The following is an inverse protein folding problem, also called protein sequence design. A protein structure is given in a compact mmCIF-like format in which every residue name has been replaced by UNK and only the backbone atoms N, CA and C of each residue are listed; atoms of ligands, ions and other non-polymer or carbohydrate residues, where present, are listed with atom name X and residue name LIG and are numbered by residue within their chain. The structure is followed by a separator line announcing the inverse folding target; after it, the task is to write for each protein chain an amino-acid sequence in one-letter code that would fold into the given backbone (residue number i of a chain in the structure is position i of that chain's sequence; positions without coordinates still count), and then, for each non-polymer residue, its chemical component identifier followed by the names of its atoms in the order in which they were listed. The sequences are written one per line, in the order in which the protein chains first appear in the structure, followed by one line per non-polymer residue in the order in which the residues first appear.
data_IF_259150109939
#
_entry.id   IF_259150109939
#
_cell.length_a   1.000
_cell.length_b   1.000
_cell.length_c   1.000
_cell.angle_alpha   90.00
_cell.angle_beta   90.00
_cell.angle_gamma   90.00
#
_symmetry.space_group_name_H-M   'P 1'
#
loop_
_entity.id
_entity.type
_entity.pdbx_description
1 polymer ?
#
# COMPACT_ATOMS: atom_id res chain seq x y z
N UNK A 1 -11.57 10.21 -2.83
CA UNK A 1 -10.27 10.63 -2.20
C UNK A 1 -9.09 10.12 -2.68
N UNK A 2 -8.11 10.49 -2.25
CA UNK A 2 -6.60 10.30 -3.51
C UNK A 2 -5.93 9.05 -2.44
N UNK A 3 -5.59 8.14 -2.99
CA UNK A 3 -4.73 7.26 -1.99
C UNK A 3 -3.52 6.63 -2.95
N UNK A 4 -2.31 6.36 -2.54
CA UNK A 4 -0.80 6.03 -3.65
C UNK A 4 -1.09 4.90 -3.92
N UNK A 5 -1.10 4.29 -4.89
CA UNK A 5 -0.61 2.47 -5.71
C UNK A 5 1.19 2.86 -5.88
N UNK A 6 1.12 1.26 -5.16
CA UNK A 6 2.19 0.73 -5.62
C UNK A 6 2.44 -0.48 -6.31
N UNK A 7 3.06 -0.53 -7.46
CA UNK A 7 2.91 -1.62 -8.33
C UNK A 7 4.50 -2.04 -8.71
N UNK A 8 5.06 -3.19 -8.13
CA UNK A 8 6.10 -3.64 -8.10
C UNK A 8 6.30 -4.26 -9.32
N UNK A 9 4.98 -5.51 -10.16
CA UNK A 9 5.43 -5.28 -11.54
C UNK A 9 5.62 -4.41 -12.42
N UNK A 10 5.00 -3.34 -12.29
CA UNK A 10 5.57 -2.10 -13.55
C UNK A 10 6.52 -1.37 -13.01
N UNK A 11 6.88 -1.22 -11.48
CA UNK A 11 7.85 -0.39 -10.96
C UNK A 11 6.95 1.13 -10.76
N UNK A 12 5.65 1.34 -10.78
CA UNK A 12 5.11 2.50 -10.50
C UNK A 12 4.86 2.81 -8.95
N UNK A 13 4.91 4.53 -8.69
CA UNK A 13 4.45 4.62 -7.80
C UNK A 13 3.18 5.78 -8.17
N UNK A 14 1.81 6.04 -7.96
CA UNK A 14 0.62 6.88 -8.42
C UNK A 14 -0.57 7.03 -7.44
N UNK A 15 -1.15 8.29 -8.00
CA UNK A 15 -2.06 8.43 -6.92
C UNK A 15 -3.35 7.74 -7.89
N UNK A 16 -4.16 7.37 -6.70
CA UNK A 16 -5.84 7.19 -7.21
C UNK A 16 -6.80 7.87 -7.04
N UNK A 17 -7.41 7.91 -7.28
CA UNK A 17 -8.90 8.18 -6.64
C UNK A 17 -9.78 6.89 -6.40
N UNK A 18 -10.05 6.67 -4.94
CA UNK A 18 -11.52 5.90 -4.45
C UNK A 18 -12.26 6.59 -3.67
N UNK A 19 -13.55 6.03 -3.75
CA UNK A 19 -14.81 6.36 -3.22
C UNK A 19 -14.26 6.70 -1.66
N UNK A 20 -13.67 5.39 -1.29
CA UNK A 20 -12.81 6.04 0.60
C UNK A 20 -13.32 5.20 1.62
N UNK A 21 -13.50 4.06 0.77
CA UNK A 21 -13.33 2.52 1.93
C UNK A 21 -12.36 1.44 1.76
N UNK A 22 -12.53 0.61 3.09
CA UNK A 22 -11.27 -0.45 2.21
C UNK A 22 -11.71 -1.27 1.63
N UNK A 23 -12.76 -1.53 1.34
CA UNK A 23 -13.15 -2.64 0.26
C UNK A 23 -13.03 -1.63 -1.26
N UNK A 24 -12.80 -0.63 -1.66
CA UNK A 24 -11.74 0.13 -2.52
C UNK A 24 -10.46 -0.22 -2.39
N UNK A 25 -9.80 -0.39 -1.30
CA UNK A 25 -8.50 -1.09 -1.34
C UNK A 25 -8.47 -2.33 -1.35
N UNK A 26 -9.39 -3.17 -0.95
CA UNK A 26 -9.41 -4.76 -1.48
C UNK A 26 -9.15 -5.04 -2.43
N UNK A 27 -9.83 -4.04 -3.31
CA UNK A 27 -10.43 -3.99 -4.88
C UNK A 27 -9.10 -3.77 -5.73
N UNK A 28 -8.55 -2.83 -5.29
CA UNK A 28 -7.09 -2.25 -5.67
C UNK A 28 -5.84 -3.42 -5.76
N UNK A 29 -5.65 -3.98 -4.36
CA UNK A 29 -5.09 -4.71 -4.08
C UNK A 29 -5.62 -6.22 -4.56
N UNK A 30 -6.29 -6.66 -5.03
CA UNK A 30 -7.11 -7.73 -5.33
C UNK A 30 -7.15 -8.88 -4.82
N UNK A 31 -7.21 -8.96 -2.94
CA UNK A 31 -7.17 -9.65 -2.50
C UNK A 31 -8.27 -9.26 -1.28
N UNK A 32 -8.82 -10.20 -0.59
CA UNK A 32 -9.54 -9.97 0.38
C UNK A 32 -9.14 -9.85 1.81
N UNK A 33 -8.34 -10.51 2.32
CA UNK A 33 -7.43 -10.56 3.64
C UNK A 33 -5.91 -9.41 3.41
N UNK A 34 -6.62 -8.06 3.65
CA UNK A 34 -5.18 -7.54 3.94
C UNK A 34 -4.95 -7.23 5.34
N UNK A 35 -3.74 -6.87 5.48
CA UNK A 35 -2.93 -6.10 6.50
C UNK A 35 -2.91 -4.85 5.87
N UNK A 36 -1.85 -3.74 7.36
CA UNK A 36 -1.34 -2.81 7.09
C UNK A 36 -0.31 -2.77 7.93
N UNK A 37 1.05 -1.51 7.66
CA UNK A 37 1.68 -1.59 8.88
C UNK A 37 1.95 0.21 8.77
N UNK A 38 2.19 0.81 10.31
CA UNK A 38 2.62 2.08 10.28
C UNK A 38 4.08 2.31 9.27
N UNK A 39 3.82 3.55 8.11
CA UNK A 39 5.34 4.06 7.90
C UNK A 39 5.60 4.99 8.27
N UNK A 40 4.82 6.16 9.13
CA UNK A 40 4.42 7.22 9.91
C UNK A 40 3.95 7.45 11.05
N UNK A 41 4.43 8.32 12.04
CA UNK A 41 3.29 8.72 13.64
C UNK A 41 2.19 9.19 12.94
N UNK A 42 2.29 9.87 12.32
CA UNK A 42 0.81 10.79 11.80
C UNK A 42 -0.22 9.97 10.85
N UNK A 43 -0.09 8.81 11.18
CA UNK A 43 -1.26 7.77 10.72
C UNK A 43 -1.37 6.96 9.18
N UNK A 44 0.12 7.61 8.27
CA UNK A 44 0.11 6.96 7.12
C UNK A 44 0.53 5.66 7.00
N UNK A 45 -0.54 4.63 6.39
CA UNK A 45 0.10 3.46 6.74
C UNK A 45 -0.23 2.82 4.92
N UNK A 46 0.62 1.57 5.02
CA UNK A 46 0.94 0.71 4.11
C UNK A 46 0.21 -0.51 4.02
N UNK A 47 -1.13 -0.44 3.14
CA UNK A 47 -2.03 -1.81 3.31
C UNK A 47 -1.66 -2.38 1.77
N UNK A 48 -1.62 -4.01 2.50
CA UNK A 48 -0.87 -5.01 1.61
C UNK A 48 -1.85 -6.50 1.70
N UNK A 49 -1.48 -6.96 0.62
CA UNK A 49 -2.19 -8.59 1.00
C UNK A 49 -1.67 -9.84 1.98
N UNK A 50 -2.35 -9.82 2.71
CA UNK A 50 -1.69 -10.37 4.24
C UNK A 50 -0.82 -11.65 3.82
N UNK A 51 -1.27 -12.39 2.85
CA UNK A 51 -1.32 -13.49 2.47
C UNK A 51 0.16 -13.33 1.40
N UNK A 52 0.83 -12.62 1.23
CA UNK A 52 1.44 -11.97 -0.14
C UNK A 52 2.33 -13.28 -0.45
N UNK A 53 3.27 -13.78 0.65
CA UNK A 53 4.51 -14.79 0.66
C UNK A 53 3.75 -16.35 0.64
N UNK A 54 2.84 -16.02 1.06
CA UNK A 54 2.25 -17.88 0.73
C UNK A 54 1.69 -18.57 -0.85
N UNK A 55 1.14 -17.04 -1.05
CA UNK A 55 0.51 -17.22 -2.31
C UNK A 55 1.34 -17.57 -3.60
N UNK A 56 2.81 -17.79 -3.47
CA UNK A 56 3.67 -18.42 -4.83
C UNK A 56 3.58 -17.60 -5.73
N UNK A 57 3.12 -16.37 -5.96
CA UNK A 57 2.53 -15.87 -7.41
C UNK A 57 3.90 -15.66 -8.04
N UNK A 58 4.06 -16.02 -8.84
CA UNK A 58 5.42 -16.09 -10.31
C UNK A 58 5.03 -14.45 -10.94
N UNK A 59 6.16 -13.42 -10.67
CA UNK A 59 5.86 -12.66 -11.84
C UNK A 59 5.59 -11.32 -10.94
N UNK A 60 5.23 -11.37 -9.36
CA UNK A 60 4.53 -10.33 -9.26
C UNK A 60 4.95 -8.60 -8.52
N UNK A 61 6.46 -9.21 -8.85
CA UNK A 61 7.22 -8.20 -8.01
C UNK A 61 7.16 -7.97 -6.45
N UNK A 62 8.11 -7.11 -6.46
CA UNK A 62 8.33 -6.82 -4.95
C UNK A 62 8.94 -5.81 -4.54
N UNK A 63 8.37 -4.94 -3.32
CA UNK A 63 8.93 -3.43 -3.45
C UNK A 63 8.92 -3.35 -1.72
N UNK A 64 9.70 -2.32 -1.08
CA UNK A 64 9.19 -2.09 0.36
C UNK A 64 9.38 -0.60 0.52
N UNK A 65 8.91 0.18 1.71
CA UNK A 65 8.87 1.32 1.92
C UNK A 65 10.13 1.53 3.10
N UNK A 66 11.15 1.99 2.72
CA UNK A 66 12.11 2.56 3.86
C UNK A 66 12.53 1.33 4.39
N UNK A 67 12.66 1.18 5.92
CA UNK A 67 13.10 -0.13 6.02
C UNK A 67 12.63 -1.59 6.71
N UNK A 68 10.81 -1.40 6.17
CA UNK A 68 9.96 -2.18 6.33
C UNK A 68 10.39 -3.71 5.58
N UNK A 69 9.29 -4.48 6.05
CA UNK A 69 9.44 -6.21 5.76
C UNK A 69 9.11 -5.52 4.24
N UNK A 70 9.56 -6.32 3.47
CA UNK A 70 9.01 -6.18 1.90
C UNK A 70 7.29 -6.86 1.59
N UNK A 71 6.89 -6.39 0.61
CA UNK A 71 5.93 -7.00 0.26
C UNK A 71 5.96 -7.42 -1.29
N UNK A 72 5.13 -8.45 -1.41
CA UNK A 72 4.92 -9.04 -2.55
C UNK A 72 3.54 -8.93 -3.21
N UNK A 73 3.55 -7.86 -4.41
CA UNK A 73 2.34 -7.45 -5.10
C UNK A 73 1.77 -5.97 -4.95
N UNK A 74 0.97 -5.76 -5.28
CA UNK A 74 0.31 -4.40 -4.79
C UNK A 74 0.12 -4.21 -3.78
N UNK A 75 0.90 -2.47 -3.48
CA UNK A 75 0.54 -1.92 -2.21
C UNK A 75 -0.27 -0.92 -2.45
N UNK A 76 -0.98 -0.39 -0.81
CA UNK A 76 -1.62 1.20 -1.10
C UNK A 76 -1.50 1.45 0.32
N UNK A 77 -0.90 3.34 0.01
CA UNK A 77 -0.71 4.01 0.97
C UNK A 77 -1.72 4.71 1.57
N UNK A 78 -2.47 4.86 2.56
CA UNK A 78 -3.91 5.73 3.05
C UNK A 78 -3.34 5.71 4.42
N UNK A 79 -4.06 7.23 5.01
CA UNK A 79 -4.19 6.91 6.31
C UNK A 79 -4.97 6.61 6.95
N UNK A 80 -4.93 6.06 8.09
CA UNK A 80 -5.71 5.70 9.60
C UNK A 80 -4.98 5.80 10.78
N UNK A 81 -6.35 6.72 11.19
CA UNK A 81 -6.35 6.93 13.03
C UNK A 81 -7.25 6.02 14.25
N UNK A 82 -7.89 5.01 13.23
CA UNK A 82 -8.55 3.89 14.39
C UNK A 82 -8.62 2.92 13.51
N UNK A 83 -6.64 2.30 13.98
CA UNK A 83 -6.62 1.37 13.82
C UNK A 83 -7.21 0.69 12.64
N UNK A 84 -7.00 1.12 11.32
CA UNK A 84 -7.44 0.79 10.15
C UNK A 84 -8.89 0.67 9.49
N UNK A 85 -9.70 0.63 10.55
CA UNK A 85 -11.26 1.04 10.27
C UNK A 85 -12.06 1.35 9.32
N UNK A 86 -11.09 2.82 9.33
CA UNK A 86 -11.82 3.69 8.40
C UNK A 86 -10.20 4.54 8.09
N UNK A 87 -10.09 4.63 6.55
CA UNK A 87 -9.00 5.17 5.97
C UNK A 87 -9.74 6.56 5.54
N UNK A 88 -8.59 7.64 5.14
CA UNK A 88 -8.50 9.13 4.55
C UNK A 88 -7.30 8.90 3.73
N UNK A 89 -6.89 10.26 3.08
CA UNK A 89 -5.83 10.12 2.38
C UNK A 89 -4.40 10.27 3.06
N UNK A 90 -3.58 9.93 2.16
CA UNK A 90 -1.97 9.90 2.97
C UNK A 90 -1.77 11.32 3.12
N UNK A 91 -0.85 11.51 4.47
CA UNK A 91 -0.31 13.02 4.51
C UNK A 91 0.90 13.20 3.92
N UNK A 92 1.71 11.74 3.27
CA UNK A 92 2.98 12.26 3.14
C UNK A 92 2.61 12.20 1.35
N UNK A 93 3.22 13.48 0.83
CA UNK A 93 3.29 13.72 -0.43
C UNK A 93 4.05 12.79 -1.58
N UNK A 94 3.51 12.49 -2.61
CA UNK A 94 3.92 11.39 -3.71
C UNK A 94 5.34 11.14 -4.14
N UNK A 95 5.33 12.59 -3.94
CA UNK A 95 7.00 12.75 -4.44
C UNK A 95 8.02 12.48 -3.71
N UNK A 96 7.74 12.66 -1.98
CA UNK A 96 8.23 11.84 -0.99
C UNK A 96 8.38 10.79 -0.81
N UNK A 97 7.21 10.22 -1.10
CA UNK A 97 6.79 8.87 -1.02
C UNK A 97 7.35 7.66 -1.82
N UNK A 98 7.94 8.25 -3.16
CA UNK A 98 8.44 7.64 -4.47
C UNK A 98 9.86 7.52 -3.78
N UNK A 99 10.45 8.43 -3.19
CA UNK A 99 11.53 8.57 -2.82
C UNK A 99 12.14 7.11 -2.15
N UNK A 100 10.96 6.66 -1.48
CA UNK A 100 11.32 5.85 -0.10
C UNK A 100 10.96 4.43 -0.47
N UNK A 101 10.31 4.38 -1.69
CA UNK A 101 9.89 2.94 -1.96
C UNK A 101 11.24 2.56 -2.80
N UNK A 102 11.83 1.15 -2.28
CA UNK A 102 12.35 0.44 -3.07
C UNK A 102 12.08 -1.30 -3.96
N UNK A 103 11.90 -1.24 -5.26
CA UNK A 103 11.68 -2.03 -5.98
C UNK A 103 13.05 -3.27 -5.93
N UNK A 104 12.60 -4.21 -5.64
CA UNK A 104 13.27 -5.44 -5.36
C UNK A 104 13.07 -6.57 -6.62
#
# INVERSE_FOLDING_TARGET
MQVYVINPSLKTVSASDIPGSLDDVRGIIGFVSIDSDEIDNNGDRLFFDEECFIRQQDGVGRFKVDNLAPVAGIGVIANSRDEAKSIQAPEVSLQDLTKRITFL
#
